data_IF_118571756684
#
_entry.id   IF_118571756684
#
_cell.length_a   1.000
_cell.length_b   1.000
_cell.length_c   1.000
_cell.angle_alpha   90.00
_cell.angle_beta   90.00
_cell.angle_gamma   90.00
#
_symmetry.space_group_name_H-M   'P 1'
#
loop_
_entity.id
_entity.type
_entity.pdbx_description
1 polymer ?
#
# COMPACT_ATOMS: atom_id res chain seq x y z
N UNK A 1 -3.04 -11.65 12.47
CA UNK A 1 -2.78 -13.23 12.95
C UNK A 1 -2.56 -14.28 12.29
N UNK A 2 -2.79 -14.71 11.17
CA UNK A 2 -2.82 -15.19 9.91
C UNK A 2 -1.50 -15.60 9.68
N UNK A 3 -0.77 -14.02 8.93
CA UNK A 3 0.64 -14.14 8.85
C UNK A 3 1.51 -14.77 9.88
N UNK A 4 1.36 -14.51 11.22
CA UNK A 4 2.15 -14.96 12.47
C UNK A 4 2.11 -16.72 12.15
N UNK A 5 0.60 -17.32 11.86
CA UNK A 5 0.56 -18.73 11.80
C UNK A 5 1.21 -18.66 10.70
N UNK A 6 1.40 -18.91 9.72
CA UNK A 6 2.22 -19.08 8.50
C UNK A 6 3.66 -18.84 8.95
N UNK A 7 4.11 -17.94 9.47
CA UNK A 7 5.54 -17.82 9.97
C UNK A 7 5.80 -19.02 10.80
N UNK A 8 5.09 -19.24 11.78
CA UNK A 8 5.21 -20.50 12.92
C UNK A 8 5.39 -21.72 12.55
N UNK A 9 4.17 -21.87 11.43
CA UNK A 9 3.72 -22.96 11.12
C UNK A 9 4.68 -23.81 9.82
N UNK A 10 5.72 -22.70 9.00
CA UNK A 10 6.24 -22.74 7.96
C UNK A 10 5.62 -22.87 7.10
N UNK A 11 4.39 -22.02 6.79
CA UNK A 11 3.23 -22.66 5.87
C UNK A 11 4.04 -21.15 5.16
N UNK A 12 3.81 -21.21 3.51
CA UNK A 12 4.16 -21.07 2.31
C UNK A 12 2.85 -20.43 1.38
N UNK A 13 2.38 -19.74 1.66
CA UNK A 13 0.98 -19.23 0.71
C UNK A 13 1.48 -19.12 -0.64
N UNK A 14 -0.12 -19.28 -1.13
CA UNK A 14 0.14 -18.71 -2.63
C UNK A 14 0.28 -16.54 -2.85
N UNK A 15 0.55 -16.36 -3.89
CA UNK A 15 0.58 -14.53 -3.85
C UNK A 15 -0.43 -13.92 -3.94
N UNK A 16 -2.07 -15.35 -4.44
CA UNK A 16 -3.05 -14.71 -4.14
C UNK A 16 -3.41 -14.86 -2.74
N UNK A 17 -3.41 -15.88 -2.25
CA UNK A 17 -3.41 -16.28 -0.56
C UNK A 17 -3.04 -15.11 -0.14
N UNK A 18 -1.52 -14.74 -0.21
CA UNK A 18 -0.89 -13.56 0.62
C UNK A 18 -1.47 -12.28 0.09
N UNK A 19 -1.80 -11.93 -0.76
CA UNK A 19 -2.37 -10.81 -0.84
C UNK A 19 -4.09 -10.43 0.02
N UNK A 20 -4.77 -11.41 -0.27
CA UNK A 20 -5.54 -11.54 0.14
C UNK A 20 -5.60 -11.48 1.84
N UNK A 21 -4.76 -11.68 2.61
CA UNK A 21 -4.34 -11.66 3.78
C UNK A 21 -4.12 -10.54 3.85
N UNK A 22 -2.59 -9.88 3.42
CA UNK A 22 -2.12 -8.72 3.82
C UNK A 22 -2.34 -7.34 3.67
N UNK A 23 -3.50 -7.66 2.20
CA UNK A 23 -3.91 -5.88 1.78
C UNK A 23 -4.63 -5.91 3.58
N UNK A 24 -5.05 -6.65 4.19
CA UNK A 24 -5.75 -6.47 5.53
C UNK A 24 -4.40 -6.00 6.66
N UNK A 25 -3.05 -6.70 6.85
CA UNK A 25 -2.27 -6.63 7.53
C UNK A 25 -1.43 -5.26 7.42
N UNK A 26 -1.40 -4.98 6.06
CA UNK A 26 -1.04 -3.51 5.68
C UNK A 26 -1.81 -2.31 6.34
N UNK A 27 -2.39 -2.10 7.37
CA UNK A 27 -3.48 -1.05 7.78
C UNK A 27 -3.54 -0.09 6.43
N UNK A 28 -3.38 -0.04 5.27
CA UNK A 28 -3.80 0.59 4.31
C UNK A 28 -5.65 1.18 4.84
N UNK A 29 -6.33 -0.33 4.78
CA UNK A 29 -7.45 -0.04 4.78
C UNK A 29 -8.04 0.60 6.43
N UNK A 30 -7.52 0.33 7.21
CA UNK A 30 -7.56 1.02 8.23
C UNK A 30 -7.33 2.66 8.05
N UNK A 31 -6.31 3.20 7.67
CA UNK A 31 -5.88 4.53 7.34
C UNK A 31 -6.87 5.29 5.94
N UNK A 32 -6.99 4.69 5.20
CA UNK A 32 -8.06 4.95 4.11
C UNK A 32 -9.72 5.69 4.88
N UNK A 33 -9.79 4.82 5.91
CA UNK A 33 -11.30 4.92 6.61
C UNK A 33 -11.49 5.91 7.85
N UNK A 34 -10.20 6.05 8.37
CA UNK A 34 -9.41 6.79 9.86
C UNK A 34 -9.58 8.26 9.14
N UNK A 35 -9.06 8.48 8.35
CA UNK A 35 -8.71 9.52 7.58
C UNK A 35 -9.85 10.49 7.31
N UNK A 36 -11.08 9.86 7.26
CA UNK A 36 -12.06 10.76 6.78
C UNK A 36 -13.24 11.34 8.49
N UNK A 37 -12.03 10.75 9.06
CA UNK A 37 -12.94 11.17 10.38
C UNK A 37 -12.75 12.73 11.06
N UNK A 38 -11.76 13.47 10.25
CA UNK A 38 -11.09 14.90 10.31
C UNK A 38 -12.39 16.14 9.05
N UNK A 39 -13.20 15.49 8.20
CA UNK A 39 -13.55 16.22 7.14
C UNK A 39 -14.92 16.34 7.54
N UNK A 40 -15.61 16.69 8.82
CA UNK A 40 -16.95 17.35 9.16
C UNK A 40 -17.71 17.05 8.75
N UNK A 41 -19.09 17.59 8.71
CA UNK A 41 -20.23 17.29 8.19
C UNK A 41 -20.42 16.36 7.11
N UNK A 42 -19.30 16.35 5.88
CA UNK A 42 -19.43 15.74 5.01
C UNK A 42 -19.16 14.44 5.01
N UNK A 43 -18.69 13.94 6.29
CA UNK A 43 -18.15 12.39 6.36
C UNK A 43 -18.97 11.75 7.27
N UNK A 44 -20.09 11.42 6.31
CA UNK A 44 -21.90 10.88 6.81
C UNK A 44 -21.10 9.39 6.81
N UNK A 45 -22.29 8.74 7.58
CA UNK A 45 -22.34 6.94 7.76
C UNK A 45 -22.03 6.60 6.66
N UNK A 46 -23.14 6.84 5.34
CA UNK A 46 -22.83 6.25 3.81
C UNK A 46 -21.38 6.22 3.36
N UNK A 47 -20.26 6.88 3.54
CA UNK A 47 -19.11 7.11 3.23
C UNK A 47 -18.41 6.64 3.47
N UNK A 48 -18.42 6.03 5.05
CA UNK A 48 -17.69 4.40 5.90
C UNK A 48 -18.58 3.45 5.97
N UNK A 49 -19.66 3.12 4.93
CA UNK A 49 -20.17 1.91 4.69
C UNK A 49 -19.74 1.58 3.34
N UNK A 50 -19.52 3.10 2.62
CA UNK A 50 -19.03 2.62 1.08
C UNK A 50 -17.44 2.50 1.24
N UNK A 51 -16.56 2.87 2.11
CA UNK A 51 -15.14 2.58 2.25
C UNK A 51 -15.15 1.41 3.13
N UNK A 52 -15.74 1.16 3.91
CA UNK A 52 -15.76 -0.31 4.28
C UNK A 52 -16.07 -1.30 3.62
N UNK A 53 -17.15 -1.10 2.81
CA UNK A 53 -17.12 -2.54 2.16
C UNK A 53 -16.18 -2.70 0.46
N UNK A 54 -14.94 -2.09 0.65
CA UNK A 54 -13.58 -2.33 0.32
C UNK A 54 -14.25 -2.14 -1.68
N UNK A 55 -14.37 -0.60 -1.62
CA UNK A 55 -14.92 -0.22 -2.70
C UNK A 55 -14.02 -0.67 -4.37
N UNK A 56 -13.50 -0.84 -5.51
CA UNK A 56 -13.14 -0.91 -6.29
C UNK A 56 -11.25 -0.15 -6.21
N UNK A 57 -11.45 1.30 -6.05
CA UNK A 57 -10.26 1.96 -5.72
C UNK A 57 -9.97 1.37 -4.23
N UNK A 58 -10.40 1.58 -2.87
CA UNK A 58 -9.95 0.55 -2.05
C UNK A 58 -8.81 -0.45 -2.57
N UNK A 59 -9.61 -1.05 -2.80
CA UNK A 59 -8.62 -2.59 -3.09
C UNK A 59 -7.49 -2.38 -3.77
N UNK A 60 -7.31 -1.68 -4.81
CA UNK A 60 -6.39 -0.89 -5.88
C UNK A 60 -5.55 -0.17 -4.71
N UNK A 61 -5.89 0.50 -3.69
CA UNK A 61 -5.01 1.26 -2.85
C UNK A 61 -3.79 0.17 -2.19
N UNK A 62 -4.93 -0.72 -1.67
CA UNK A 62 -4.70 -1.96 -0.90
C UNK A 62 -3.19 -2.52 -1.31
N UNK A 63 -3.73 -3.21 -2.51
CA UNK A 63 -3.08 -4.11 -3.24
C UNK A 63 -1.32 -3.33 -3.76
N UNK A 64 -1.82 -2.05 -4.46
CA UNK A 64 -0.33 -1.05 -4.62
C UNK A 64 0.71 -0.83 -3.23
N UNK A 65 -0.40 -0.24 -2.35
CA UNK A 65 0.68 0.17 -1.19
C UNK A 65 1.33 -1.61 -0.56
N UNK A 66 0.69 -2.50 -0.82
CA UNK A 66 1.49 -3.81 0.40
C UNK A 66 2.58 -4.20 -0.87
N UNK A 67 1.83 -4.46 -2.44
CA UNK A 67 3.15 -4.98 -3.13
C UNK A 67 4.50 -4.06 -3.33
N UNK A 68 3.83 -3.07 -3.17
CA UNK A 68 4.92 -1.40 -3.28
C UNK A 68 6.51 -1.70 -1.70
N UNK A 69 5.22 -1.82 -0.81
CA UNK A 69 6.48 -1.86 0.42
C UNK A 69 7.55 -3.49 0.42
N UNK A 70 6.45 -4.68 0.15
CA UNK A 70 6.81 -5.80 -0.39
C UNK A 70 8.36 -6.15 -1.33
N UNK A 71 8.27 -5.31 -1.94
CA UNK A 71 9.44 -4.98 -3.37
C UNK A 71 10.74 -4.59 -2.68
N UNK A 72 10.22 -3.49 -1.95
CA UNK A 72 11.65 -2.55 -1.27
C UNK A 72 11.98 -3.28 0.15
N UNK A 73 10.95 -3.83 0.94
CA UNK A 73 11.39 -4.17 2.03
C UNK A 73 11.43 -5.83 2.58
N UNK A 74 11.73 -6.70 1.19
CA UNK A 74 11.55 -8.59 1.16
C UNK A 74 12.97 -8.69 1.60
N UNK A 75 13.98 -8.00 1.10
CA UNK A 75 15.12 -8.13 1.14
C UNK A 75 15.75 -8.44 2.81
N UNK A 76 15.03 -6.87 3.43
CA UNK A 76 15.75 -6.84 4.94
C UNK A 76 14.49 -8.06 5.72
N UNK A 77 13.50 -8.03 5.17
CA UNK A 77 12.66 -8.99 5.82
C UNK A 77 12.75 -10.48 6.23
N UNK A 78 13.53 -10.79 4.97
CA UNK A 78 13.54 -12.47 4.76
C UNK A 78 15.42 -12.57 5.49
N UNK A 79 15.93 -11.52 5.97
CA UNK A 79 17.06 -11.91 6.58
C UNK A 79 16.97 -11.71 8.39
N UNK A 80 15.56 -11.72 8.87
CA UNK A 80 14.65 -11.90 9.96
C UNK A 80 13.83 -13.01 9.80
N UNK A 81 13.34 -13.34 10.92
CA UNK A 81 12.28 -14.32 11.16
C UNK A 81 11.14 -13.53 10.56
N UNK A 82 10.35 -13.54 9.35
CA UNK A 82 9.26 -13.21 8.66
C UNK A 82 8.62 -13.94 8.06
N UNK A 83 7.45 -13.66 7.53
CA UNK A 83 6.36 -14.48 6.76
C UNK A 83 7.12 -13.81 5.43
N UNK A 84 7.16 -14.88 4.42
CA UNK A 84 6.60 -14.65 2.77
C UNK A 84 6.12 -13.40 2.32
N UNK A 85 7.10 -12.59 1.34
CA UNK A 85 6.17 -11.58 1.05
C UNK A 85 5.65 -11.97 -0.21
N UNK A 86 4.79 -11.32 -0.86
CA UNK A 86 4.58 -11.57 -2.25
C UNK A 86 6.09 -11.81 -3.26
N UNK A 87 7.21 -11.33 -3.29
CA UNK A 87 8.20 -11.68 -3.87
C UNK A 87 8.22 -13.12 -3.91
N UNK A 88 8.34 -13.14 -2.72
CA UNK A 88 8.84 -14.40 -2.31
C UNK A 88 8.06 -15.90 -2.74
N UNK A 89 6.62 -15.45 -2.14
CA UNK A 89 5.42 -15.86 -2.66
C UNK A 89 5.30 -16.36 -3.98
N UNK A 90 5.72 -15.29 -5.03
CA UNK A 90 5.34 -15.63 -6.35
C UNK A 90 6.57 -16.52 -7.13
N UNK A 91 7.93 -16.15 -6.66
CA UNK A 91 8.67 -16.93 -7.00
C UNK A 91 8.73 -18.43 -6.96
N UNK A 92 8.13 -18.77 -5.73
CA UNK A 92 8.02 -19.90 -5.35
C UNK A 92 6.89 -20.59 -5.80
N UNK A 93 5.81 -20.14 -6.29
CA UNK A 93 4.50 -20.67 -6.96
C UNK A 93 4.71 -20.40 -8.46
N UNK A 94 5.79 -20.08 -9.30
CA UNK A 94 6.16 -19.92 -10.29
C UNK A 94 7.27 -20.45 -10.75
N UNK A 95 8.48 -20.78 -10.06
CA UNK A 95 9.89 -21.12 -10.12
C UNK A 95 10.72 -20.53 -11.10
N UNK A 96 10.38 -18.73 -10.73
CA UNK A 96 10.81 -17.69 -11.16
C UNK A 96 11.95 -16.81 -10.70
N UNK A 97 12.84 -16.10 -11.10
CA UNK A 97 13.50 -15.27 -11.00
C UNK A 97 13.07 -14.12 -9.76
N UNK A 98 13.95 -13.82 -8.55
CA UNK A 98 13.41 -12.71 -7.96
C UNK A 98 13.09 -11.20 -8.80
N UNK A 99 13.73 -11.10 -9.78
CA UNK A 99 13.15 -10.12 -10.79
C UNK A 99 12.39 -10.36 -11.71
N UNK A 100 11.57 -11.08 -11.96
CA UNK A 100 10.68 -11.57 -12.66
C UNK A 100 9.51 -11.23 -11.69
N UNK A 101 9.59 -11.93 -10.55
CA UNK A 101 8.78 -11.56 -9.44
C UNK A 101 8.40 -10.03 -9.37
N UNK A 102 9.28 -9.57 -9.28
CA UNK A 102 9.22 -7.74 -8.88
C UNK A 102 8.71 -7.41 -10.03
N UNK A 103 8.68 -7.47 -11.40
CA UNK A 103 8.38 -6.90 -12.75
C UNK A 103 6.73 -7.49 -12.77
N UNK A 104 6.21 -8.52 -12.26
CA UNK A 104 4.89 -8.58 -12.10
C UNK A 104 4.34 -7.64 -10.95
N UNK A 105 4.96 -7.45 -9.46
CA UNK A 105 4.60 -6.82 -8.76
C UNK A 105 4.35 -5.10 -9.43
N UNK A 106 5.57 -4.66 -10.14
CA UNK A 106 5.48 -3.38 -10.56
C UNK A 106 4.38 -3.30 -11.58
N UNK A 107 3.89 -4.45 -12.35
CA UNK A 107 2.37 -4.69 -13.59
C UNK A 107 1.38 -4.78 -12.48
N UNK A 108 0.74 -5.46 -11.44
CA UNK A 108 -0.04 -5.32 -10.93
C UNK A 108 -0.34 -4.15 -9.86
N UNK A 109 1.05 -3.20 -9.62
CA UNK A 109 0.93 -2.08 -8.96
C UNK A 109 0.64 -0.68 -10.35
N UNK A 110 1.33 -0.94 -11.13
CA UNK A 110 0.80 -0.28 -12.84
C UNK A 110 -1.08 -0.50 -13.01
N UNK A 111 -1.32 -1.21 -12.90
CA UNK A 111 -3.19 -2.08 -13.13
C UNK A 111 -3.77 -1.61 -11.83
N UNK A 112 -3.43 -1.52 -10.81
CA UNK A 112 -3.71 -0.63 -9.37
C UNK A 112 -3.75 0.65 -9.78
N UNK A 113 -3.24 1.67 -10.17
CA UNK A 113 -3.28 2.79 -10.39
C UNK A 113 -4.22 3.14 -11.88
N UNK A 114 -4.05 2.37 -12.65
CA UNK A 114 -5.42 2.42 -13.47
C UNK A 114 -6.59 2.19 -13.40
N UNK A 115 -6.77 1.12 -12.37
CA UNK A 115 -7.96 0.74 -11.45
C UNK A 115 -8.91 1.95 -10.60
N UNK A 116 -7.91 2.85 -10.02
CA UNK A 116 -7.89 4.01 -8.89
C UNK A 116 -8.34 4.58 -10.08
N UNK A 117 -7.88 5.70 -11.07
CA UNK A 117 -7.88 6.57 -12.04
C UNK A 117 -9.41 6.04 -12.64
N UNK A 118 -9.90 5.76 -12.85
CA UNK A 118 -11.17 5.11 -13.31
C UNK A 118 -12.24 5.42 -12.80
N UNK A 119 -11.86 4.95 -11.36
CA UNK A 119 -12.77 5.22 -10.16
C UNK A 119 -13.06 6.95 -9.83
N UNK A 120 -12.04 7.78 -10.31
CA UNK A 120 -12.03 8.69 -10.08
C UNK A 120 -12.54 9.77 -11.39
N UNK A 121 -13.39 8.90 -12.32
CA UNK A 121 -13.81 9.40 -13.76
C UNK A 121 -14.54 10.01 -13.30
N UNK A 122 -15.66 11.03 -14.00
CA UNK A 122 -16.67 11.52 -13.52
C UNK A 122 -18.18 10.57 -14.66
N UNK A 123 -19.03 10.15 -14.00
CA UNK A 123 -19.80 10.39 -12.22
C UNK A 123 -19.40 9.84 -11.77
N UNK A 124 -18.40 10.09 -10.42
CA UNK A 124 -17.92 9.46 -9.59
C UNK A 124 -19.31 8.76 -8.42
N UNK A 125 -18.72 7.81 -7.59
CA UNK A 125 -19.68 6.99 -6.72
C UNK A 125 -20.16 7.82 -5.29
N UNK A 126 -18.92 8.75 -4.59
CA UNK A 126 -19.03 9.21 -3.68
C UNK A 126 -18.21 11.00 -4.21
N UNK A 127 -17.90 11.88 -3.25
CA UNK A 127 -17.61 13.20 -3.80
C UNK A 127 -15.83 12.70 -3.90
N UNK A 128 -15.22 13.75 -5.00
CA UNK A 128 -14.18 14.00 -5.28
C UNK A 128 -13.14 13.91 -3.92
N UNK A 129 -13.34 14.42 -2.62
CA UNK A 129 -12.69 14.72 -1.65
C UNK A 129 -12.24 13.05 -1.38
N UNK A 130 -13.17 12.78 -0.93
CA UNK A 130 -13.12 10.73 -0.35
C UNK A 130 -11.99 10.16 -1.32
N UNK A 131 -12.26 10.19 -2.06
CA UNK A 131 -11.31 9.72 -3.67
C UNK A 131 -10.00 10.05 -3.58
N UNK A 132 -9.91 11.35 -3.25
CA UNK A 132 -8.82 11.75 -3.32
C UNK A 132 -7.69 11.77 -2.15
N UNK A 133 -8.12 11.49 -0.92
CA UNK A 133 -7.46 11.53 0.39
C UNK A 133 -6.86 9.85 0.13
N UNK A 134 -7.71 8.99 -0.50
CA UNK A 134 -7.29 7.29 -1.04
C UNK A 134 -6.06 7.77 -2.16
N UNK A 135 -6.34 8.66 -2.87
CA UNK A 135 -5.02 8.60 -4.01
C UNK A 135 -3.84 9.03 -3.43
N UNK A 136 -3.98 10.02 -2.60
CA UNK A 136 -2.49 10.37 -2.04
C UNK A 136 -1.86 9.71 -0.91
N UNK A 137 -2.79 8.95 -0.32
CA UNK A 137 -1.75 7.99 0.62
C UNK A 137 -1.58 7.07 -0.45
N UNK A 138 -1.78 6.55 -1.32
CA UNK A 138 -0.98 5.80 -2.63
C UNK A 138 -0.15 6.85 -2.91
N UNK A 139 -0.06 8.21 -3.52
CA UNK A 139 1.04 9.15 -3.83
C UNK A 139 2.36 8.72 -2.74
N UNK A 140 1.61 9.21 -1.35
CA UNK A 140 2.86 8.78 -0.12
C UNK A 140 3.88 7.80 -0.32
N UNK A 141 3.09 6.68 -0.71
CA UNK A 141 3.71 5.17 -0.96
C UNK A 141 4.84 5.29 -1.95
N UNK A 142 4.51 6.13 -2.94
CA UNK A 142 5.43 6.21 -3.96
C UNK A 142 6.63 7.03 -3.69
N UNK A 143 6.71 8.23 -2.72
CA UNK A 143 7.80 9.05 -2.43
C UNK A 143 8.05 7.94 -1.16
N UNK A 144 7.75 7.79 -0.25
CA UNK A 144 8.54 6.72 0.98
C UNK A 144 8.95 5.70 0.54
N UNK A 145 8.44 4.54 -0.31
CA UNK A 145 9.24 3.28 -1.21
C UNK A 145 9.77 3.49 -2.25
N UNK A 146 10.20 4.56 -2.83
CA UNK A 146 10.34 5.32 -3.91
C UNK A 146 11.89 3.75 -4.74
N UNK A 147 13.02 4.54 -3.58
CA UNK A 147 14.22 3.38 -4.19
C UNK A 147 14.41 2.67 -3.19
N UNK A 148 14.11 3.13 -2.12
CA UNK A 148 14.43 2.02 -0.40
C UNK A 148 13.46 2.44 0.31
N UNK A 149 13.79 1.62 1.35
CA UNK A 149 12.84 1.83 2.69
C UNK A 149 13.15 3.31 3.42
N UNK A 150 12.09 4.25 3.12
CA UNK A 150 12.62 5.46 3.63
C UNK A 150 11.73 5.40 4.87
N UNK A 151 10.20 4.41 5.04
CA UNK A 151 9.64 4.77 6.10
C UNK A 151 10.47 4.15 7.81
N UNK A 152 10.81 3.04 7.18
CA UNK A 152 11.50 2.92 8.57
C UNK A 152 12.92 3.39 8.78
N UNK A 153 13.62 3.40 7.91
CA UNK A 153 15.32 4.67 7.67
C UNK A 153 14.99 5.62 7.20
N UNK A 154 14.63 6.10 7.76
CA UNK A 154 14.41 8.14 7.10
C UNK A 154 15.65 8.91 7.24
N UNK A 155 16.83 7.98 7.19
CA UNK A 155 18.26 9.10 7.25
C UNK A 155 18.30 9.09 5.06
N UNK A 156 19.03 10.53 5.07
CA UNK A 156 19.30 10.95 3.88
C UNK A 156 17.75 11.35 3.26
N UNK A 157 17.28 10.91 2.40
CA UNK A 157 15.94 12.15 1.05
C UNK A 157 15.09 12.20 2.32
N UNK A 158 14.66 11.36 3.15
CA UNK A 158 13.35 11.53 3.73
C UNK A 158 13.53 12.60 4.84
N UNK A 159 14.39 12.28 5.28
CA UNK A 159 15.30 13.38 6.60
C UNK A 159 15.29 14.90 5.50
N UNK A 160 15.73 15.07 4.42
CA UNK A 160 15.57 16.32 3.80
C UNK A 160 14.72 16.68 3.11
N UNK A 161 13.30 16.03 2.46
CA UNK A 161 12.07 15.95 2.65
C UNK A 161 10.95 16.44 3.97
N UNK A 162 11.44 16.09 5.18
CA UNK A 162 10.56 16.09 5.99
C UNK A 162 11.09 17.93 6.43
N UNK A 163 12.60 18.53 6.55
CA UNK A 163 13.12 19.57 6.94
C UNK A 163 12.51 20.67 5.96
N UNK A 164 12.75 20.26 4.73
CA UNK A 164 11.91 21.06 3.52
C UNK A 164 10.51 21.33 4.08
N UNK A 165 9.77 20.86 4.36
CA UNK A 165 7.95 20.64 4.84
C UNK A 165 8.14 21.64 5.94
N UNK A 166 8.45 20.42 6.77
CA UNK A 166 7.61 20.89 8.12
C UNK A 166 8.86 21.94 9.46
N UNK A 167 9.58 22.04 8.65
CA UNK A 167 11.56 22.35 10.02
C UNK A 167 11.75 24.10 8.99
N UNK A 168 11.87 24.41 7.75
CA UNK A 168 12.71 25.09 7.10
C UNK A 168 12.05 25.77 6.51
N UNK A 169 12.00 27.02 6.86
CA UNK A 169 10.81 27.99 6.07
C UNK A 169 11.03 28.59 5.36
N UNK A 170 10.14 28.61 4.19
CA UNK A 170 10.33 29.44 2.48
C UNK A 170 10.98 31.02 2.81
N UNK A 171 12.77 31.42 2.46
CA UNK A 171 12.69 32.63 2.24
C UNK A 171 11.82 33.51 2.23
N UNK A 172 11.42 34.47 2.27
CA UNK A 172 10.66 35.75 2.34
C UNK A 172 11.33 36.67 1.31
#
# INVERSE_FOLDING_TARGET
MTEARWLTSNYKPTPEEYIHVSRESSGYALLNTTCYIGMGDSAIEDIFNWVSNWPKIVNAANVLCRIKDDIVTSEFEQKREHTFSFVECYMKQYDISRQAAIQEGQRRICDAWKDMNEECLRPTKVPMPFLTRILNICRVMDVVYKDKDNFTNAEGEMKTFIKALLVDPVPI
#
